data_IF_260027727327
#
_entry.id   IF_260027727327
#
_cell.length_a   1.000
_cell.length_b   1.000
_cell.length_c   1.000
_cell.angle_alpha   90.00
_cell.angle_beta   90.00
_cell.angle_gamma   90.00
#
_symmetry.space_group_name_H-M   'P 1'
#
loop_
_entity.id
_entity.type
_entity.pdbx_description
1 polymer ?
#
# COMPACT_ATOMS: atom_id res chain seq x y z
N UNK A 1 19.39 -5.49 10.35
CA UNK A 1 18.32 -5.03 11.81
C UNK A 1 17.05 -3.71 11.27
N UNK A 2 16.29 -4.38 9.97
CA UNK A 2 15.36 -3.53 9.41
C UNK A 2 13.88 -3.95 10.73
N UNK A 3 13.46 -2.90 10.66
CA UNK A 3 12.47 -2.43 11.72
C UNK A 3 13.15 -2.43 12.89
N UNK A 4 14.25 -2.13 13.08
CA UNK A 4 15.00 -1.50 14.14
C UNK A 4 16.43 -0.36 14.11
N UNK A 5 16.45 -0.27 12.76
CA UNK A 5 17.49 1.04 12.66
C UNK A 5 16.73 2.21 12.10
N UNK A 6 17.61 3.24 12.48
CA UNK A 6 17.19 4.71 12.22
C UNK A 6 16.92 4.95 11.10
N UNK A 7 17.46 4.43 9.90
CA UNK A 7 16.61 4.70 8.27
C UNK A 7 15.57 3.89 8.39
N UNK A 8 15.55 2.50 8.86
CA UNK A 8 14.59 1.69 8.62
C UNK A 8 13.28 1.99 9.30
N UNK A 9 13.28 2.83 10.21
CA UNK A 9 12.57 3.60 11.15
C UNK A 9 11.92 4.78 10.00
N UNK A 10 12.54 5.74 9.67
CA UNK A 10 12.51 6.74 8.93
C UNK A 10 11.34 6.31 7.64
N UNK A 11 11.98 4.95 6.81
CA UNK A 11 11.15 5.15 5.66
C UNK A 11 9.79 4.18 6.36
N UNK A 12 9.44 3.86 7.38
CA UNK A 12 8.34 3.13 7.79
C UNK A 12 7.39 4.24 8.34
N UNK A 13 7.67 5.49 8.39
CA UNK A 13 7.52 6.77 9.45
C UNK A 13 6.18 6.33 10.39
N UNK A 14 5.47 6.56 10.63
CA UNK A 14 4.27 6.53 11.91
C UNK A 14 3.88 4.94 11.70
N UNK A 15 4.29 4.06 10.77
CA UNK A 15 3.67 2.41 11.38
C UNK A 15 5.23 2.29 11.56
N UNK A 16 6.37 2.92 12.31
CA UNK A 16 7.65 2.15 12.85
C UNK A 16 7.26 0.98 13.88
N UNK A 17 6.17 1.66 14.37
CA UNK A 17 5.77 0.81 15.83
C UNK A 17 5.15 -0.61 15.86
N UNK A 18 4.83 -1.09 14.62
CA UNK A 18 3.98 -2.16 14.52
C UNK A 18 5.01 -3.10 13.88
N UNK A 19 5.05 -4.03 14.55
CA UNK A 19 6.25 -5.04 14.28
C UNK A 19 5.86 -6.57 13.58
N UNK A 20 3.93 -6.34 12.62
CA UNK A 20 3.75 -7.58 11.80
C UNK A 20 3.48 -6.89 10.26
N UNK A 21 3.34 -7.58 9.20
CA UNK A 21 2.92 -7.62 7.83
C UNK A 21 2.60 -8.82 7.59
N UNK A 22 1.10 -8.54 6.79
CA UNK A 22 0.58 -9.23 5.78
C UNK A 22 0.66 -9.37 4.30
N UNK A 23 1.78 -9.70 3.60
CA UNK A 23 2.11 -8.99 2.18
C UNK A 23 1.10 -10.25 1.46
N UNK A 24 0.94 -9.72 0.08
CA UNK A 24 0.39 -10.47 -0.51
C UNK A 24 0.63 -10.42 -2.11
N UNK A 25 0.75 -9.05 -2.75
CA UNK A 25 0.83 -9.28 -4.07
C UNK A 25 1.96 -8.24 -4.74
N UNK A 26 2.89 -9.08 -4.70
CA UNK A 26 4.16 -8.18 -5.35
C UNK A 26 4.05 -7.95 -6.71
N UNK A 27 4.53 -6.98 -7.41
CA UNK A 27 4.36 -6.62 -8.84
C UNK A 27 5.56 -5.85 -9.20
N UNK A 28 6.60 -5.91 -10.45
CA UNK A 28 7.40 -5.09 -11.07
C UNK A 28 6.56 -3.79 -11.51
N UNK A 29 7.19 -2.87 -11.90
CA UNK A 29 6.83 -1.57 -12.34
C UNK A 29 7.34 -2.18 -14.00
N UNK A 30 6.50 -1.57 -15.34
CA UNK A 30 6.76 -1.06 -16.32
C UNK A 30 6.80 -0.13 -17.19
N UNK A 31 7.58 -0.61 -18.19
CA UNK A 31 7.27 0.31 -19.18
C UNK A 31 6.66 -0.27 -20.80
N UNK A 32 5.82 0.40 -21.52
CA UNK A 32 5.32 -0.28 -22.85
C UNK A 32 5.16 -1.85 -22.37
N UNK A 33 4.20 -2.15 -21.44
CA UNK A 33 3.86 -3.45 -20.95
C UNK A 33 5.17 -4.45 -20.37
N UNK A 34 5.95 -3.79 -20.33
CA UNK A 34 7.14 -5.08 -19.82
C UNK A 34 8.00 -4.44 -19.09
N UNK A 35 8.61 -5.82 -18.07
CA UNK A 35 8.91 -5.08 -17.11
C UNK A 35 10.39 -4.36 -17.14
N UNK A 36 10.48 -3.14 -16.35
CA UNK A 36 11.52 -1.89 -16.44
C UNK A 36 12.70 -2.26 -15.32
N UNK A 37 12.63 -3.37 -14.35
CA UNK A 37 13.45 -3.47 -13.68
C UNK A 37 13.67 -2.03 -11.99
N UNK A 38 12.97 -1.46 -12.46
CA UNK A 38 13.19 -0.31 -11.32
C UNK A 38 12.57 -0.70 -9.90
N UNK A 39 11.46 -0.97 -10.12
CA UNK A 39 10.80 -0.99 -9.01
C UNK A 39 9.89 -2.31 -8.30
N UNK A 40 9.79 -2.85 -7.22
CA UNK A 40 8.81 -4.02 -7.24
C UNK A 40 7.73 -2.78 -6.10
N UNK A 41 6.25 -3.17 -5.88
CA UNK A 41 5.38 -2.46 -5.28
C UNK A 41 4.87 -4.03 -4.53
N UNK A 42 4.62 -4.43 -3.14
CA UNK A 42 3.90 -4.92 -2.33
C UNK A 42 2.64 -4.45 -1.36
N UNK A 43 1.89 -5.11 -0.83
CA UNK A 43 1.12 -4.42 -0.12
C UNK A 43 1.58 -5.38 1.20
N UNK A 44 0.36 -4.68 2.33
CA UNK A 44 0.11 -4.68 3.25
C UNK A 44 -1.12 -5.16 4.14
N UNK A 45 -1.69 -6.11 3.96
CA UNK A 45 -3.26 -6.31 4.30
C UNK A 45 -3.32 -5.71 5.88
N UNK A 46 -2.36 -6.28 6.87
CA UNK A 46 -2.77 -5.86 7.99
C UNK A 46 -2.85 -4.84 8.89
N UNK A 47 -2.10 -3.85 8.17
CA UNK A 47 -2.03 -2.36 8.50
C UNK A 47 -2.08 -1.31 7.37
N UNK A 48 -2.84 -1.77 6.64
CA UNK A 48 -3.18 -1.39 5.27
C UNK A 48 -2.06 -0.45 4.56
N UNK A 49 -1.38 -0.57 4.78
CA UNK A 49 -0.07 -0.32 4.13
C UNK A 49 0.49 -0.53 2.64
N UNK A 50 1.20 0.21 1.87
CA UNK A 50 2.16 -0.44 0.54
C UNK A 50 3.27 0.38 0.46
N UNK A 51 4.19 -0.49 -0.14
CA UNK A 51 5.58 -0.36 0.51
C UNK A 51 6.31 -0.67 -1.03
N UNK A 52 7.00 0.53 -1.55
CA UNK A 52 7.79 0.26 -2.66
C UNK A 52 9.55 -0.14 -2.32
N UNK A 53 10.00 -1.24 -3.63
CA UNK A 53 10.96 -1.57 -3.17
C UNK A 53 12.19 -1.38 -4.57
N UNK A 54 13.12 -0.86 -4.15
CA UNK A 54 14.09 -1.02 -4.97
C UNK A 54 15.07 -1.58 -5.54
N UNK A 55 14.72 -1.98 -7.00
CA UNK A 55 15.52 -3.50 -7.19
C UNK A 55 17.16 -3.33 -7.61
N UNK A 56 17.61 -2.09 -7.57
CA UNK A 56 19.10 -1.62 -7.95
C UNK A 56 19.46 -1.81 -6.42
N UNK A 57 19.16 -1.62 -5.22
CA UNK A 57 19.67 -2.09 -3.94
C UNK A 57 18.97 -3.20 -3.42
N UNK A 58 17.70 -3.48 -3.63
CA UNK A 58 16.74 -4.69 -3.08
C UNK A 58 16.48 -4.40 -1.97
N UNK A 59 16.17 -3.23 -1.75
CA UNK A 59 15.77 -2.65 -0.14
C UNK A 59 14.12 -2.02 -0.53
N UNK A 60 13.42 -1.99 0.48
CA UNK A 60 12.27 -1.10 0.84
C UNK A 60 12.96 0.22 1.21
N UNK A 61 12.38 1.43 0.18
CA UNK A 61 13.13 2.96 0.04
C UNK A 61 11.64 3.70 0.46
N UNK A 62 10.41 3.27 -0.09
CA UNK A 62 9.21 3.88 0.77
C UNK A 62 8.21 2.97 1.57
N UNK A 63 7.54 3.76 2.46
CA UNK A 63 6.45 2.75 2.82
C UNK A 63 5.42 4.02 3.08
N UNK A 64 3.94 3.81 2.89
CA UNK A 64 2.91 4.79 3.38
C UNK A 64 1.76 3.91 4.24
N UNK A 65 1.22 4.39 4.95
CA UNK A 65 -0.27 3.69 5.16
C UNK A 65 -1.04 4.41 4.05
N UNK A 66 -1.93 3.84 3.49
CA UNK A 66 -3.41 4.57 3.06
C UNK A 66 -4.37 4.91 3.86
N UNK A 67 -4.54 6.29 4.02
CA UNK A 67 -5.41 6.90 4.66
C UNK A 67 -7.36 6.28 4.47
N UNK A 68 -7.91 6.50 5.30
CA UNK A 68 -9.35 5.98 5.58
C UNK A 68 -9.64 4.56 4.96
N UNK A 69 -8.99 3.70 5.10
CA UNK A 69 -9.25 2.19 4.48
C UNK A 69 -8.81 1.30 5.49
N UNK A 70 -9.27 -0.04 5.51
CA UNK A 70 -8.75 -1.10 6.33
C UNK A 70 -8.26 -2.33 4.77
N UNK A 71 -7.59 -2.83 5.53
CA UNK A 71 -7.05 -4.18 4.78
C UNK A 71 -6.92 -3.91 3.23
N UNK A 72 -5.52 -3.33 2.33
CA UNK A 72 -5.14 -3.15 1.16
C UNK A 72 -4.86 -4.65 0.77
N UNK A 73 -5.57 -5.60 0.52
CA UNK A 73 -5.30 -6.51 -0.56
C UNK A 73 -4.66 -6.45 -1.98
N UNK A 74 -5.92 -6.42 -2.85
CA UNK A 74 -5.62 -6.57 -4.00
C UNK A 74 -4.42 -5.42 -4.70
N UNK A 75 -3.68 -6.04 -5.08
CA UNK A 75 -2.37 -4.48 -5.82
C UNK A 75 -2.72 -5.21 -7.01
N UNK A 76 -2.33 -3.75 -7.82
CA UNK A 76 -1.72 -4.20 -9.56
C UNK A 76 -1.02 -2.95 -9.71
N UNK A 77 -0.56 -2.59 -11.21
CA UNK A 77 0.71 -1.61 -11.78
C UNK A 77 -0.42 -1.50 -13.28
N UNK A 78 -0.11 -0.17 -13.15
CA UNK A 78 -0.23 0.61 -14.45
C UNK A 78 0.32 -0.08 -15.08
N UNK A 79 -0.02 -0.48 -16.81
CA UNK A 79 0.75 -1.57 -17.64
C UNK A 79 1.46 -0.13 -18.63
N UNK A 80 0.80 0.93 -19.37
CA UNK A 80 0.60 1.52 -20.36
C UNK A 80 0.36 2.90 -19.86
N UNK A 81 1.36 3.55 -20.45
CA UNK A 81 2.54 4.15 -21.31
C UNK A 81 3.37 3.08 -20.62
N UNK A 82 3.86 3.32 -18.96
CA UNK A 82 4.55 2.62 -17.86
C UNK A 82 3.59 3.06 -16.50
N UNK A 83 4.58 2.84 -15.68
CA UNK A 83 3.86 2.53 -14.53
C UNK A 83 3.55 3.81 -13.83
N UNK A 84 3.17 4.49 -13.90
CA UNK A 84 2.29 6.01 -13.17
C UNK A 84 1.79 5.94 -11.97
N UNK A 85 0.94 5.06 -12.27
CA UNK A 85 0.26 4.68 -10.72
C UNK A 85 0.22 3.05 -10.12
N UNK A 86 0.23 2.92 -8.85
CA UNK A 86 -0.21 1.52 -8.04
C UNK A 86 -1.73 1.48 -7.77
N UNK A 87 -2.19 0.28 -8.09
CA UNK A 87 -3.70 0.86 -7.63
C UNK A 87 -3.87 -0.68 -6.79
N UNK A 88 -4.60 -0.26 -5.44
CA UNK A 88 -4.77 -0.84 -4.47
C UNK A 88 -5.97 -1.44 -3.57
N UNK A 89 -6.46 -1.96 -3.47
CA UNK A 89 -7.60 -2.49 -3.00
C UNK A 89 -8.37 -2.79 -1.39
N UNK A 90 -8.68 -1.64 -0.94
CA UNK A 90 -9.39 -2.20 0.48
C UNK A 90 -10.37 -3.13 0.32
N UNK A 91 -9.78 -3.84 1.23
CA UNK A 91 -11.16 -5.56 1.07
C UNK A 91 -12.05 -5.25 2.32
N UNK A 92 -12.13 -4.19 3.35
CA UNK A 92 -13.37 -4.42 4.38
C UNK A 92 -13.95 -2.75 4.04
N UNK A 93 -15.04 -2.91 4.40
CA UNK A 93 -16.03 -1.79 3.95
C UNK A 93 -16.11 -1.20 5.98
N UNK A 94 -15.64 0.11 6.09
CA UNK A 94 -15.88 0.91 6.95
C UNK A 94 -17.11 2.24 7.03
N UNK A 95 -17.41 2.80 7.87
CA UNK A 95 -17.86 4.21 7.76
C UNK A 95 -16.59 5.61 7.51
N UNK A 96 -17.53 6.26 7.02
CA UNK A 96 -16.76 7.65 6.53
C UNK A 96 -17.54 9.22 7.30
N UNK A 97 -17.37 9.46 8.22
CA UNK A 97 -16.05 9.44 9.30
C UNK A 97 -16.40 7.64 9.90
N UNK A 98 -15.15 7.13 10.31
CA UNK A 98 -14.83 6.40 11.02
C UNK A 98 -14.40 7.05 12.80
N UNK A 99 -15.49 7.53 12.88
CA UNK A 99 -15.25 8.10 14.38
C UNK A 99 -15.81 7.62 15.61
N UNK A 100 -16.81 6.75 15.19
CA UNK A 100 -17.58 5.71 16.20
C UNK A 100 -18.79 6.08 16.35
N UNK A 101 -19.23 7.02 15.95
CA UNK A 101 -20.47 6.98 15.71
C UNK A 101 -21.52 6.25 14.95
N UNK A 102 -21.25 5.73 13.95
CA UNK A 102 -22.00 4.63 13.15
C UNK A 102 -20.94 2.96 13.27
N UNK A 103 -21.63 2.48 13.91
CA UNK A 103 -21.32 0.67 13.37
C UNK A 103 -21.65 -0.44 12.43
N UNK A 104 -22.73 0.41 11.67
CA UNK A 104 -24.00 -0.17 10.50
C UNK A 104 -22.96 -0.14 9.36
N UNK A 105 -22.51 -1.32 8.88
CA UNK A 105 -21.55 -1.32 7.57
C UNK A 105 -22.61 -1.53 6.60
N UNK A 106 -23.74 -1.05 6.55
CA UNK A 106 -25.02 -0.87 5.42
C UNK A 106 -25.52 0.32 5.44
N UNK A 107 -24.96 1.16 6.38
CA UNK A 107 -25.19 2.06 6.10
C UNK A 107 -24.80 2.98 4.97
N UNK A 108 -25.23 4.16 4.05
CA UNK A 108 -25.18 5.00 3.29
C UNK A 108 -23.57 5.38 3.06
N UNK A 109 -23.30 5.76 4.22
CA UNK A 109 -21.52 6.31 4.57
C UNK A 109 -20.65 5.35 4.59
N UNK A 110 -21.05 3.96 4.93
CA UNK A 110 -20.16 3.47 4.75
C UNK A 110 -19.75 2.23 3.51
N UNK A 111 -18.42 2.31 3.12
CA UNK A 111 -18.46 2.26 1.76
C UNK A 111 -16.29 1.74 1.68
N UNK A 112 -16.45 0.65 0.80
CA UNK A 112 -14.53 0.55 0.90
C UNK A 112 -14.15 1.53 -0.27
N UNK A 113 -13.37 1.33 -0.57
CA UNK A 113 -12.18 2.55 -1.31
C UNK A 113 -10.93 1.56 -2.60
N UNK A 114 -11.51 1.92 -3.69
CA UNK A 114 -10.46 1.62 -5.33
C UNK A 114 -9.18 2.82 -4.84
N UNK A 115 -8.06 2.44 -4.38
CA UNK A 115 -7.21 3.58 -4.66
C UNK A 115 -6.01 3.73 -5.54
N UNK A 116 -5.54 5.02 -5.81
CA UNK A 116 -4.69 5.07 -6.93
C UNK A 116 -3.47 5.70 -6.22
N UNK A 117 -2.24 5.33 -6.37
CA UNK A 117 -1.12 5.85 -5.62
C UNK A 117 -0.03 6.22 -6.73
N UNK A 118 0.57 7.21 -6.49
CA UNK A 118 1.63 7.99 -7.33
C UNK A 118 2.76 6.69 -6.86
N UNK A 119 3.45 5.95 -8.14
CA UNK A 119 4.24 5.40 -8.14
C UNK A 119 5.88 5.68 -7.60
N UNK A 120 6.19 7.31 -7.34
CA UNK A 120 7.30 7.57 -7.51
C UNK A 120 7.84 8.57 -6.17
#
# INVERSE_FOLDING_TARGET
>A
GWGLTNESKRIMGDSAHFQNGDCHHPHLSMTDGKYDGKYLFINDKANSRVARIRLDIMKCDKMLTVPNVQAIHGLRLQKMPHTQYVFANSEFVIPHPNDGSTFDLQDKNSYTMFNVIDAE
#
